data_IF_443505047874
#
_entry.id   IF_443505047874
#
_cell.length_a   1.000
_cell.length_b   1.000
_cell.length_c   1.000
_cell.angle_alpha   90.00
_cell.angle_beta   90.00
_cell.angle_gamma   90.00
#
_symmetry.space_group_name_H-M   'P 1'
#
loop_
_entity.id
_entity.type
_entity.pdbx_description
1 polymer ?
#
# COMPACT_ATOMS: atom_id res chain seq x y z
N UNK A 1 7.28 12.55 1.18
CA UNK A 1 7.62 11.12 1.49
C UNK A 1 7.50 10.22 2.59
N UNK A 2 7.73 10.90 4.13
CA UNK A 2 7.21 9.93 5.28
C UNK A 2 8.13 8.95 5.86
N UNK A 3 8.83 8.41 4.75
CA UNK A 3 10.30 7.20 5.54
C UNK A 3 11.47 7.69 5.23
N UNK A 4 12.03 7.37 6.09
CA UNK A 4 13.70 8.10 6.85
C UNK A 4 14.74 7.19 5.71
N UNK A 5 14.54 6.12 4.97
CA UNK A 5 15.14 5.15 4.65
C UNK A 5 14.36 4.39 3.64
N UNK A 6 15.09 3.83 2.45
CA UNK A 6 14.64 2.60 2.24
C UNK A 6 14.87 1.48 3.49
N UNK A 7 15.22 1.43 4.32
CA UNK A 7 15.49 0.80 5.41
C UNK A 7 14.46 0.66 6.55
N UNK A 8 13.79 1.77 6.22
CA UNK A 8 12.62 2.16 7.27
C UNK A 8 11.55 2.15 6.44
N UNK A 9 11.72 2.19 5.07
CA UNK A 9 10.51 1.59 4.26
C UNK A 9 10.04 0.09 4.35
N UNK A 10 10.97 -0.64 3.98
CA UNK A 10 11.23 -2.24 4.22
C UNK A 10 10.87 -2.28 5.57
N UNK A 11 10.65 -1.78 6.75
CA UNK A 11 10.29 -2.35 8.02
C UNK A 11 9.26 -1.73 7.96
N UNK A 12 8.36 -0.47 7.87
CA UNK A 12 7.02 -0.20 8.00
C UNK A 12 6.47 -1.11 7.03
N UNK A 13 6.58 -1.53 5.83
CA UNK A 13 5.98 -2.14 4.82
C UNK A 13 5.44 -3.57 5.55
N UNK A 14 6.92 -4.07 6.03
CA UNK A 14 6.78 -5.62 6.91
C UNK A 14 5.51 -5.42 8.30
N UNK A 15 5.93 -4.23 8.64
CA UNK A 15 5.36 -4.07 10.12
C UNK A 15 3.38 -4.21 9.82
N UNK A 16 3.02 -3.21 8.65
CA UNK A 16 1.87 -3.46 8.00
C UNK A 16 1.50 -4.59 6.68
N UNK A 17 2.10 -5.66 6.77
CA UNK A 17 1.50 -6.86 6.26
C UNK A 17 1.77 -7.51 7.30
N UNK A 18 2.21 -7.55 7.94
CA UNK A 18 2.11 -8.59 9.57
C UNK A 18 0.95 -8.38 10.01
N UNK A 19 0.37 -6.82 10.20
CA UNK A 19 -0.97 -6.77 10.99
C UNK A 19 -2.11 -7.28 9.63
N UNK A 20 -2.35 -6.99 8.35
CA UNK A 20 -2.99 -7.30 7.16
C UNK A 20 -2.87 -8.71 7.54
N UNK A 21 -2.65 -9.51 7.39
CA UNK A 21 -2.03 -11.23 7.50
C UNK A 21 -2.40 -11.65 8.65
N UNK A 22 -2.55 -10.86 9.77
CA UNK A 22 -3.00 -11.30 11.21
C UNK A 22 -4.43 -11.10 11.19
N UNK A 23 -4.72 -10.31 10.33
CA UNK A 23 -6.49 -10.09 10.59
C UNK A 23 -6.36 -8.52 11.55
N UNK A 24 -5.15 -8.32 12.13
CA UNK A 24 -5.36 -7.05 12.94
C UNK A 24 -5.74 -5.92 12.39
N UNK A 25 -6.39 -4.97 13.26
CA UNK A 25 -7.01 -3.89 12.89
C UNK A 25 -6.16 -2.79 12.66
N UNK A 26 -6.28 -2.00 11.05
CA UNK A 26 -5.01 -1.37 10.79
C UNK A 26 -5.99 0.35 11.00
N UNK A 27 -5.11 1.14 11.50
CA UNK A 27 -5.74 2.65 11.69
C UNK A 27 -5.71 3.05 10.35
N UNK A 28 -6.60 4.43 10.15
CA UNK A 28 -7.07 4.90 9.17
C UNK A 28 -5.68 5.21 8.58
N UNK A 29 -4.62 5.96 9.48
CA UNK A 29 -3.22 6.14 8.82
C UNK A 29 -2.47 5.52 7.82
N UNK A 30 -2.88 3.89 8.81
CA UNK A 30 -2.14 3.00 8.45
C UNK A 30 -2.89 2.21 6.79
N UNK A 31 -3.90 2.25 6.51
CA UNK A 31 -4.75 1.68 5.56
C UNK A 31 -3.68 3.03 4.17
N UNK A 32 -3.42 4.38 4.71
CA UNK A 32 -2.98 5.24 3.54
C UNK A 32 -1.43 4.64 3.41
N UNK A 33 -1.24 4.57 4.29
CA UNK A 33 0.85 4.41 4.30
C UNK A 33 1.06 2.99 3.67
N UNK A 34 0.02 1.84 3.84
CA UNK A 34 0.16 0.78 2.90
C UNK A 34 -0.65 1.12 1.59
N UNK A 35 -1.70 1.31 1.44
CA UNK A 35 -1.87 1.86 0.04
C UNK A 35 -0.10 2.35 -1.00
N UNK A 36 0.70 3.60 -0.39
CA UNK A 36 1.24 4.53 -0.72
C UNK A 36 2.61 3.19 -1.07
N UNK A 37 2.58 2.04 0.51
CA UNK A 37 3.57 1.39 0.10
C UNK A 37 3.18 0.72 -1.23
N UNK A 38 2.48 -0.33 -1.71
CA UNK A 38 2.11 -1.00 -2.37
C UNK A 38 2.24 -0.43 -3.98
N UNK A 39 1.82 1.04 -3.96
CA UNK A 39 2.23 1.76 -5.16
C UNK A 39 3.69 2.24 -5.59
N UNK A 40 4.41 2.37 -4.36
CA UNK A 40 5.54 2.46 -4.70
C UNK A 40 6.72 0.88 -5.03
N UNK A 41 6.33 -0.06 -4.49
CA UNK A 41 6.73 -1.38 -5.07
C UNK A 41 6.21 -1.81 -6.15
N UNK A 42 5.08 -1.41 -6.27
CA UNK A 42 4.67 -1.96 -8.04
C UNK A 42 5.67 -0.69 -9.07
N UNK A 43 5.67 0.07 -8.91
CA UNK A 43 6.27 1.15 -9.91
C UNK A 43 8.24 1.78 -9.81
N UNK A 44 8.72 1.46 -8.81
CA UNK A 44 9.66 1.51 -8.33
C UNK A 44 10.87 0.41 -8.78
N UNK A 45 11.60 0.42 -9.22
CA UNK A 45 12.99 -0.35 -9.64
C UNK A 45 13.84 -0.39 -8.90
N UNK A 46 13.76 0.31 -7.49
CA UNK A 46 15.14 0.88 -6.48
C UNK A 46 14.31 0.02 -5.17
N UNK A 47 13.06 -0.15 -4.98
CA UNK A 47 12.62 -0.39 -3.66
C UNK A 47 11.52 -1.41 -4.14
N UNK A 48 11.59 -1.72 -5.04
CA UNK A 48 10.76 -2.76 -5.80
C UNK A 48 10.50 -3.65 -7.16
N UNK A 49 9.84 -3.75 -7.87
CA UNK A 49 9.99 -4.61 -8.78
C UNK A 49 9.33 -3.96 -10.29
N UNK A 50 9.53 -2.61 -10.14
CA UNK A 50 8.63 -1.73 -11.46
C UNK A 50 8.88 -2.51 -12.70
N UNK A 51 10.08 -2.82 -13.32
CA UNK A 51 9.63 -3.83 -14.69
C UNK A 51 9.58 -5.48 -14.56
N UNK A 52 10.06 -6.17 -13.12
CA UNK A 52 9.50 -7.32 -13.03
C UNK A 52 8.67 -7.87 -12.40
N UNK A 53 7.52 -6.74 -12.23
CA UNK A 53 6.55 -7.04 -11.66
C UNK A 53 5.61 -7.94 -12.10
N UNK A 54 5.57 -8.31 -13.12
CA UNK A 54 4.99 -9.39 -13.77
C UNK A 54 5.39 -10.61 -13.83
N UNK A 55 6.86 -10.68 -13.65
CA UNK A 55 7.46 -11.81 -13.14
C UNK A 55 7.21 -12.66 -12.08
N UNK A 56 7.29 -11.71 -10.87
CA UNK A 56 7.86 -11.28 -9.70
C UNK A 56 6.67 -12.32 -9.00
N UNK A 57 5.43 -11.47 -9.42
CA UNK A 57 3.87 -11.54 -9.22
C UNK A 57 3.27 -12.59 -9.72
N UNK A 58 3.31 -12.10 -11.01
CA UNK A 58 2.48 -13.41 -12.16
C UNK A 58 1.32 -12.49 -12.77
N UNK A 59 0.91 -10.89 -11.91
CA UNK A 59 0.12 -10.31 -12.08
C UNK A 59 0.83 -8.95 -12.97
N UNK A 60 -0.21 -9.06 -14.22
CA UNK A 60 -0.13 -7.40 -15.43
C UNK A 60 -0.09 -6.05 -14.64
N UNK A 61 0.78 -5.14 -15.39
CA UNK A 61 0.52 -3.99 -14.48
C UNK A 61 -0.56 -3.49 -14.58
N UNK A 62 -1.43 -3.77 -15.91
CA UNK A 62 -2.93 -3.38 -15.75
C UNK A 62 -3.67 -3.96 -14.96
N UNK A 63 -3.77 -4.88 -14.82
CA UNK A 63 -4.51 -5.32 -13.57
C UNK A 63 -3.80 -5.35 -11.81
N UNK A 64 -3.11 -4.85 -11.94
CA UNK A 64 -2.41 -4.42 -10.64
C UNK A 64 -2.49 -2.67 -10.39
N UNK A 65 -2.79 -2.15 -11.38
CA UNK A 65 -3.49 -0.53 -11.57
C UNK A 65 -4.98 -0.44 -11.12
N UNK A 66 -5.39 -1.28 -12.11
CA UNK A 66 -7.05 -1.43 -12.01
C UNK A 66 -7.37 -1.63 -10.22
N UNK A 67 -6.91 -2.52 -9.93
CA UNK A 67 -6.51 -3.05 -7.81
C UNK A 67 -6.40 -2.03 -7.34
N UNK A 68 -5.35 -1.14 -7.36
CA UNK A 68 -4.80 -0.02 -6.92
C UNK A 68 -5.72 1.23 -6.86
N UNK A 69 -5.93 1.43 -7.96
CA UNK A 69 -7.32 2.68 -8.32
C UNK A 69 -8.83 1.79 -7.49
N UNK A 70 -8.91 0.76 -7.19
CA UNK A 70 -9.97 0.63 -6.26
C UNK A 70 -9.64 0.77 -5.02
N UNK A 71 -8.73 0.18 -4.54
CA UNK A 71 -8.40 0.80 -3.65
C UNK A 71 -7.93 2.05 -2.52
N UNK A 72 -7.71 3.13 -4.00
CA UNK A 72 -7.19 4.54 -3.44
C UNK A 72 -8.98 5.21 -3.00
N UNK A 73 -9.90 4.81 -4.14
CA UNK A 73 -11.02 5.13 -4.09
C UNK A 73 -11.91 5.05 -2.64
N UNK A 74 -11.64 3.62 -2.16
CA UNK A 74 -12.66 3.35 -1.13
C UNK A 74 -11.85 3.84 0.00
N UNK A 75 -10.23 3.81 -0.17
CA UNK A 75 -9.44 4.52 1.56
C UNK A 75 -9.89 6.07 1.21
N UNK A 76 -9.53 6.67 0.05
CA UNK A 76 -10.46 8.31 0.07
C UNK A 76 -11.68 8.69 0.38
N UNK A 77 -12.80 7.94 0.13
CA UNK A 77 -13.47 7.52 0.57
C UNK A 77 -13.64 7.77 2.19
N UNK A 78 -13.42 7.10 2.29
CA UNK A 78 -13.23 6.39 3.88
C UNK A 78 -12.76 7.58 4.72
N UNK A 79 -11.77 8.53 4.03
CA UNK A 79 -11.04 9.10 4.86
C UNK A 79 -11.52 10.54 4.68
N UNK A 80 -12.39 11.11 3.74
CA UNK A 80 -13.28 12.23 3.43
C UNK A 80 -14.36 12.30 4.08
N UNK A 81 -14.65 11.21 5.04
CA UNK A 81 -16.23 10.90 5.73
C UNK A 81 -15.53 11.65 7.00
N UNK A 82 -16.13 12.48 7.77
CA UNK A 82 -16.23 13.00 8.55
C UNK A 82 -16.40 11.89 10.08
N UNK A 83 -15.77 12.02 10.84
CA UNK A 83 -15.70 11.23 12.46
C UNK A 83 -17.03 11.14 12.31
N UNK A 84 -17.78 9.45 12.48
CA UNK A 84 -19.07 9.66 12.92
C UNK A 84 -19.12 9.84 14.42
N UNK A 85 -19.64 10.70 14.92
CA UNK A 85 -19.94 11.18 16.53
C UNK A 85 -20.68 9.71 17.14
N UNK A 86 -20.69 9.76 18.26
CA UNK A 86 -21.02 8.57 18.82
C UNK A 86 -22.55 8.48 19.13
#
# INVERSE_FOLDING_TARGET
>A
MGFRSVAAFGAETRRLLAALRDGRPLPPADWVRLLLSAEIVVMSDVVGAGRDWAIVTGHSDAETLVALRGLQRQISRRWSQPPRGP
#
